data_IF_923195915343
#
_entry.id   IF_923195915343
#
_cell.length_a   1.000
_cell.length_b   1.000
_cell.length_c   1.000
_cell.angle_alpha   90.00
_cell.angle_beta   90.00
_cell.angle_gamma   90.00
#
_symmetry.space_group_name_H-M   'P 1'
#
loop_
_entity.id
_entity.type
_entity.pdbx_description
1 polymer ?
#
# COMPACT_ATOMS: atom_id res chain seq x y z
N UNK A 1 -14.69 -19.86 14.31
CA UNK A 1 -13.47 -19.47 13.79
C UNK A 1 -13.28 -18.37 12.98
N UNK A 2 -12.58 -17.58 13.61
CA UNK A 2 -11.97 -16.06 12.72
C UNK A 2 -11.87 -16.04 11.25
N UNK A 3 -10.77 -17.29 11.06
CA UNK A 3 -10.51 -17.42 9.96
C UNK A 3 -11.15 -17.92 9.32
N UNK A 4 -12.16 -19.12 9.25
CA UNK A 4 -13.49 -19.12 8.52
C UNK A 4 -14.09 -18.03 8.30
N UNK A 5 -14.77 -17.56 9.08
CA UNK A 5 -15.28 -16.15 9.17
C UNK A 5 -15.22 -14.85 8.08
N UNK A 6 -13.33 -14.92 8.13
CA UNK A 6 -12.93 -13.86 7.45
C UNK A 6 -12.75 -14.38 5.86
N UNK A 7 -13.16 -15.47 5.67
CA UNK A 7 -13.48 -15.81 4.19
C UNK A 7 -14.72 -16.02 3.22
N UNK A 8 -15.50 -16.15 4.23
CA UNK A 8 -17.30 -16.57 4.39
C UNK A 8 -17.56 -15.03 4.15
N UNK A 9 -16.54 -14.12 4.41
CA UNK A 9 -16.92 -12.26 4.29
C UNK A 9 -16.31 -12.29 2.91
N UNK A 10 -15.32 -12.58 2.20
CA UNK A 10 -14.79 -12.60 1.19
C UNK A 10 -13.67 -11.63 0.71
N UNK A 11 -12.30 -11.94 2.12
CA UNK A 11 -11.51 -11.98 1.92
C UNK A 11 -10.82 -12.90 1.26
N UNK A 12 -9.47 -12.49 0.28
CA UNK A 12 -8.92 -13.54 -0.51
C UNK A 12 -8.03 -14.32 0.71
N UNK A 13 -7.32 -13.43 1.56
CA UNK A 13 -6.48 -14.28 2.32
C UNK A 13 -6.35 -14.34 3.73
N UNK A 14 -5.99 -14.74 4.35
CA UNK A 14 -5.95 -14.36 6.12
C UNK A 14 -5.05 -14.69 7.27
N UNK A 15 -3.98 -14.03 7.75
CA UNK A 15 -3.31 -14.34 8.38
C UNK A 15 -2.92 -13.80 10.45
N UNK A 16 -2.38 -14.75 11.15
CA UNK A 16 -2.40 -14.34 12.13
C UNK A 16 -1.08 -13.86 12.93
N UNK A 17 -0.77 -12.99 13.27
CA UNK A 17 0.62 -12.44 13.99
C UNK A 17 0.31 -11.47 14.98
N UNK A 18 1.90 -11.39 15.75
CA UNK A 18 1.58 -10.34 16.96
C UNK A 18 1.42 -8.19 16.02
N UNK A 19 0.79 -7.75 16.70
CA UNK A 19 1.37 -5.92 16.21
C UNK A 19 2.27 -5.35 16.95
N UNK A 20 3.09 -5.70 16.27
CA UNK A 20 4.56 -4.97 16.27
C UNK A 20 4.50 -3.55 16.40
N UNK A 21 4.39 -2.96 17.53
CA UNK A 21 4.12 -1.85 18.08
C UNK A 21 5.74 -0.76 17.85
N UNK A 22 7.23 -1.67 17.48
CA UNK A 22 7.82 -1.13 17.09
C UNK A 22 7.44 -0.01 15.14
N UNK A 23 6.78 -0.76 14.42
CA UNK A 23 6.19 -0.33 13.27
C UNK A 23 5.20 0.79 13.73
N UNK A 24 4.77 1.05 14.67
CA UNK A 24 3.45 1.99 15.10
C UNK A 24 3.67 3.28 14.46
N UNK A 25 3.17 4.30 13.77
CA UNK A 25 3.27 5.63 13.72
C UNK A 25 3.89 5.88 15.37
N UNK A 26 4.13 7.52 15.43
CA UNK A 26 4.66 7.84 16.50
C UNK A 26 2.85 8.76 17.46
N UNK A 27 1.75 9.10 16.48
CA UNK A 27 0.66 9.67 16.77
C UNK A 27 -0.27 8.49 17.13
N UNK A 28 -0.20 6.86 16.67
CA UNK A 28 -0.92 6.35 16.57
C UNK A 28 0.12 5.07 18.06
N UNK A 29 0.79 5.09 18.48
CA UNK A 29 1.30 4.27 19.67
C UNK A 29 0.66 4.14 20.75
N UNK A 30 -0.28 4.71 21.05
CA UNK A 30 -1.31 4.89 22.17
C UNK A 30 -2.63 4.57 21.81
N UNK A 31 -2.94 4.80 20.56
CA UNK A 31 -4.20 4.24 20.00
C UNK A 31 -4.48 2.76 19.38
N UNK A 32 -3.23 2.33 19.83
CA UNK A 32 -3.42 0.49 19.50
C UNK A 32 -3.58 -0.25 20.88
N UNK A 33 -4.29 -0.52 20.75
CA UNK A 33 -5.36 -1.48 22.34
C UNK A 33 -4.47 -2.74 22.37
N UNK A 34 -4.56 -3.66 21.15
CA UNK A 34 -4.78 -4.82 21.61
C UNK A 34 -3.51 -5.43 20.70
N UNK A 35 -2.72 -6.99 21.22
CA UNK A 35 -1.70 -7.35 20.67
C UNK A 35 -1.62 -8.38 19.65
N UNK A 36 -2.82 -9.20 19.89
CA UNK A 36 -3.43 -9.81 18.45
C UNK A 36 -3.56 -9.12 17.66
N UNK A 37 -2.99 -9.86 16.07
CA UNK A 37 -3.14 -9.00 14.51
C UNK A 37 -4.08 -9.79 13.86
N UNK A 38 -5.01 -9.70 13.28
CA UNK A 38 -5.59 -10.45 12.08
C UNK A 38 -5.42 -9.87 10.78
N UNK A 39 -4.37 -9.68 10.09
CA UNK A 39 -4.42 -9.32 8.69
C UNK A 39 -5.29 -9.97 7.57
N UNK A 40 -5.67 -9.28 7.02
CA UNK A 40 -6.53 -9.87 6.21
C UNK A 40 -6.14 -9.02 5.08
N UNK A 41 -6.50 -9.47 3.61
CA UNK A 41 -6.12 -9.36 2.36
C UNK A 41 -7.37 -9.50 1.23
N UNK A 42 -8.00 -8.58 0.56
CA UNK A 42 -9.20 -8.33 -0.16
C UNK A 42 -8.25 -8.28 -1.31
N UNK A 43 -8.43 -8.95 -2.33
CA UNK A 43 -8.46 -9.54 -3.87
C UNK A 43 -9.09 -8.15 -4.89
N UNK A 44 -7.89 -7.26 -5.43
CA UNK A 44 -8.34 -6.85 -6.41
C UNK A 44 -8.50 -7.28 -7.63
N UNK A 45 -9.49 -6.82 -8.50
CA UNK A 45 -9.54 -7.68 -9.97
C UNK A 45 -8.90 -7.77 -11.05
N UNK A 46 -8.58 -8.59 -11.54
CA UNK A 46 -6.97 -9.15 -12.50
C UNK A 46 -7.02 -8.17 -13.44
N UNK A 47 -8.32 -8.33 -14.39
CA UNK A 47 -8.56 -7.50 -15.50
C UNK A 47 -7.99 -6.12 -15.41
N UNK A 48 -8.86 -5.64 -14.73
CA UNK A 48 -8.68 -4.11 -14.57
C UNK A 48 -7.13 -3.75 -13.77
N UNK A 49 -6.89 -4.30 -13.17
CA UNK A 49 -5.30 -4.32 -12.42
C UNK A 49 -4.41 -4.21 -13.96
N UNK A 50 -5.08 -4.81 -14.71
CA UNK A 50 -3.55 -5.77 -15.57
C UNK A 50 -4.30 -3.76 -16.93
N UNK A 51 -5.18 -2.41 -17.12
CA UNK A 51 -5.08 -1.63 -17.37
C UNK A 51 -4.41 -0.49 -17.54
N UNK A 52 -3.58 -1.05 -15.78
CA UNK A 52 -2.95 0.22 -15.28
C UNK A 52 -2.08 0.77 -16.31
N UNK A 53 -1.65 2.40 -16.48
CA UNK A 53 -2.66 3.17 -15.52
C UNK A 53 -3.78 3.27 -16.54
N UNK A 54 -4.75 4.01 -15.43
CA UNK A 54 -6.30 3.94 -16.29
C UNK A 54 -7.31 4.06 -15.14
N UNK A 55 -8.05 5.13 -15.74
CA UNK A 55 -9.12 6.13 -14.67
C UNK A 55 -9.88 4.65 -14.08
N UNK A 56 -10.17 3.38 -15.48
CA UNK A 56 -10.91 2.17 -14.82
C UNK A 56 -10.18 1.31 -13.91
N UNK A 57 -8.77 1.27 -13.76
CA UNK A 57 -8.29 1.00 -12.55
C UNK A 57 -8.23 0.66 -11.56
N UNK A 58 -8.02 2.57 -11.61
CA UNK A 58 -8.08 3.50 -10.06
C UNK A 58 -9.28 3.39 -9.43
N UNK A 59 -10.75 3.48 -10.11
CA UNK A 59 -11.99 2.92 -9.53
C UNK A 59 -11.94 1.79 -9.04
N UNK A 60 -11.61 0.59 -9.74
CA UNK A 60 -11.52 -0.34 -9.13
C UNK A 60 -10.51 -0.73 -7.49
N UNK A 61 -9.51 0.18 -7.65
CA UNK A 61 -8.79 0.35 -6.91
C UNK A 61 -9.49 1.10 -5.32
N UNK A 62 -10.37 1.80 -5.77
CA UNK A 62 -11.31 3.00 -4.79
C UNK A 62 -12.52 2.03 -4.24
N UNK A 63 -13.05 1.70 -5.11
CA UNK A 63 -13.95 0.38 -4.46
C UNK A 63 -13.52 -0.37 -3.78
N UNK A 64 -12.49 -0.91 -3.44
CA UNK A 64 -11.98 -2.24 -2.70
C UNK A 64 -11.71 -1.23 -1.34
N UNK A 65 -11.60 -0.26 -1.34
CA UNK A 65 -11.91 0.48 0.43
C UNK A 65 -12.81 0.36 0.87
N UNK A 66 -14.34 0.45 -0.06
CA UNK A 66 -15.54 0.05 0.48
C UNK A 66 -15.49 -0.79 1.03
N UNK A 67 -15.63 -1.73 0.28
CA UNK A 67 -15.48 -3.51 0.24
C UNK A 67 -14.87 -4.00 1.69
N UNK A 68 -13.47 -3.60 1.95
CA UNK A 68 -12.73 -4.08 2.35
C UNK A 68 -13.45 -3.09 3.96
N UNK A 69 -13.70 -2.12 3.79
CA UNK A 69 -14.06 -1.51 5.65
C UNK A 69 -15.06 -2.49 5.96
N UNK A 70 -16.00 -2.64 5.35
CA UNK A 70 -17.68 -3.19 5.38
C UNK A 70 -17.58 -4.79 6.08
N UNK A 71 -16.22 -5.36 5.69
CA UNK A 71 -15.87 -6.58 5.76
C UNK A 71 -15.02 -6.66 7.22
N UNK A 72 -14.25 -5.71 7.30
CA UNK A 72 -13.58 -5.05 8.36
C UNK A 72 -14.31 -5.45 9.43
N UNK A 73 -15.62 -4.08 9.06
CA UNK A 73 -16.34 -3.94 10.20
C UNK A 73 -17.28 -5.12 10.96
N UNK A 74 -17.63 -5.77 9.78
CA UNK A 74 -17.98 -7.40 10.00
C UNK A 74 -17.46 -8.55 10.91
N UNK A 75 -16.26 -8.62 10.31
CA UNK A 75 -15.42 -9.36 11.26
C UNK A 75 -15.22 -8.98 12.37
N UNK A 76 -14.70 -7.73 12.50
CA UNK A 76 -14.66 -7.12 14.29
C UNK A 76 -16.22 -7.52 14.99
N UNK A 77 -17.61 -7.32 14.44
CA UNK A 77 -18.42 -7.47 15.52
C UNK A 77 -18.41 -8.82 15.31
N UNK A 78 -18.44 -9.93 14.44
CA UNK A 78 -18.15 -11.33 14.52
C UNK A 78 -17.87 -11.40 15.93
N UNK A 79 -16.13 -10.93 16.35
CA UNK A 79 -15.31 -11.17 17.12
C UNK A 79 -16.14 -10.63 18.37
N UNK A 80 -16.48 -9.66 18.44
CA UNK A 80 -17.13 -8.92 19.59
C UNK A 80 -18.29 -9.67 19.75
N UNK A 81 -19.06 -10.02 19.10
CA UNK A 81 -20.20 -11.33 19.39
C UNK A 81 -19.84 -12.52 20.33
N UNK A 82 -18.46 -13.17 20.47
CA UNK A 82 -17.76 -14.21 21.24
C UNK A 82 -17.41 -12.87 22.64
N UNK A 83 -17.21 -12.03 22.79
CA UNK A 83 -17.56 -11.16 24.27
C UNK A 83 -15.60 -10.13 24.05
N UNK A 84 -15.21 -10.55 23.03
CA UNK A 84 -13.76 -9.99 22.75
C UNK A 84 -13.87 -8.66 22.09
N UNK A 85 -12.55 -8.49 22.19
CA UNK A 85 -12.47 -6.68 21.64
C UNK A 85 -11.60 -7.00 20.33
N UNK A 86 -12.24 -5.95 19.24
CA UNK A 86 -11.79 -6.09 18.02
C UNK A 86 -11.70 -3.82 18.09
N UNK A 87 -10.43 -3.99 17.25
CA UNK A 87 -10.15 -2.66 16.51
C UNK A 87 -9.54 -2.75 15.14
N UNK A 88 -10.23 -2.02 14.43
CA UNK A 88 -10.34 -1.76 12.77
C UNK A 88 -9.12 -1.09 12.96
N UNK A 89 -8.42 -1.36 11.68
CA UNK A 89 -7.03 -0.17 11.32
C UNK A 89 -7.27 -0.49 9.67
N UNK A 90 -8.00 0.33 8.74
CA UNK A 90 -7.99 0.46 7.98
C UNK A 90 -7.03 1.04 6.88
N UNK A 91 -6.85 0.44 5.74
CA UNK A 91 -5.47 1.57 5.26
C UNK A 91 -5.96 3.00 4.82
N UNK A 92 -6.89 3.41 5.16
CA UNK A 92 -7.18 5.02 5.09
C UNK A 92 -6.85 5.56 6.52
N UNK A 93 -7.43 4.51 7.42
CA UNK A 93 -6.71 5.50 9.10
C UNK A 93 -6.22 3.86 10.10
N UNK A 94 -4.80 3.93 8.89
CA UNK A 94 -3.66 2.29 9.12
C UNK A 94 -2.61 3.67 10.71
N UNK A 95 -2.61 2.70 11.83
CA UNK A 95 -1.48 2.68 12.81
C UNK A 95 -0.19 2.47 12.30
N UNK A 96 -0.10 1.95 11.68
CA UNK A 96 1.95 1.19 11.11
C UNK A 96 1.82 1.09 9.67
N UNK A 97 2.88 0.70 9.17
CA UNK A 97 2.87 -0.12 7.96
C UNK A 97 2.68 -1.01 7.94
N UNK A 98 1.98 -1.64 7.16
CA UNK A 98 1.34 -2.85 7.57
C UNK A 98 1.93 -3.69 7.37
N UNK A 99 2.77 -3.88 6.01
CA UNK A 99 3.43 -5.15 5.12
C UNK A 99 4.56 -5.87 6.28
N UNK A 100 5.27 -5.45 7.36
CA UNK A 100 5.89 -6.56 8.34
C UNK A 100 5.15 -6.90 8.94
N UNK A 101 4.21 -6.83 9.28
CA UNK A 101 3.09 -7.93 10.25
C UNK A 101 2.06 -9.02 8.87
N UNK A 102 1.99 -8.87 7.93
CA UNK A 102 1.33 -9.64 6.84
C UNK A 102 2.60 -10.45 6.10
N UNK A 103 4.21 -10.35 6.11
CA UNK A 103 5.45 -11.06 5.92
C UNK A 103 5.18 -11.81 7.35
N UNK A 104 5.04 -11.67 8.86
CA UNK A 104 5.00 -12.33 9.74
C UNK A 104 4.04 -13.13 9.87
N UNK A 105 3.12 -12.88 9.20
CA UNK A 105 1.53 -13.69 9.18
C UNK A 105 1.75 -14.82 8.01
N UNK A 106 2.91 -14.98 7.32
CA UNK A 106 3.36 -15.63 6.26
C UNK A 106 2.46 -15.31 4.85
N UNK A 107 1.70 -14.10 4.64
CA UNK A 107 1.09 -14.38 3.81
C UNK A 107 1.74 -13.57 2.64
N UNK A 108 2.73 -13.49 2.09
CA UNK A 108 3.61 -13.06 1.15
C UNK A 108 4.95 -12.57 1.79
N UNK A 109 6.02 -12.01 0.84
CA UNK A 109 7.07 -10.77 1.14
C UNK A 109 7.59 -9.87 0.52
N UNK A 110 7.66 -9.19 1.00
CA UNK A 110 7.87 -7.50 -0.14
C UNK A 110 9.02 -7.76 -1.11
N UNK A 111 8.16 -7.36 -1.94
CA UNK A 111 9.01 -7.04 -3.65
C UNK A 111 9.97 -6.00 -3.66
N UNK A 112 10.73 -5.67 -5.06
CA UNK A 112 11.36 -4.53 -4.97
C UNK A 112 11.27 -3.30 -5.55
N UNK A 113 9.43 -3.37 -5.63
CA UNK A 113 8.22 -2.18 -5.93
C UNK A 113 7.80 -1.93 -4.45
N UNK A 114 8.55 -2.51 -3.67
CA UNK A 114 7.50 -2.01 -2.24
C UNK A 114 6.62 -2.35 -1.89
N UNK A 115 5.86 -3.67 -2.67
CA UNK A 115 4.43 -4.09 -2.02
C UNK A 115 4.63 -5.39 -1.76
N UNK A 116 3.83 -5.74 -1.01
CA UNK A 116 3.16 -7.61 -0.73
C UNK A 116 2.96 -7.96 -1.88
N UNK A 117 4.08 -9.10 -2.05
CA UNK A 117 4.15 -10.47 -3.14
C UNK A 117 3.17 -11.53 -2.23
N UNK A 118 1.81 -11.26 -2.23
CA UNK A 118 1.07 -12.88 -1.74
C UNK A 118 1.37 -13.89 -3.09
N UNK A 119 1.59 -15.07 -2.34
CA UNK A 119 1.45 -16.45 -3.31
C UNK A 119 0.24 -16.72 -3.97
N UNK A 120 -0.82 -15.87 -3.74
CA UNK A 120 -2.29 -15.75 -4.50
C UNK A 120 -2.38 -15.33 -5.38
N UNK A 121 -2.12 -13.63 -4.89
CA UNK A 121 -2.49 -12.73 -6.14
C UNK A 121 -1.53 -11.83 -6.26
N UNK A 122 -0.29 -12.02 -6.17
CA UNK A 122 0.52 -10.82 -6.15
C UNK A 122 0.70 -9.87 -5.30
N UNK A 123 0.64 -8.68 -5.90
CA UNK A 123 0.84 -7.50 -5.38
C UNK A 123 -0.65 -6.47 -5.50
N UNK A 124 -1.98 -7.61 -6.10
CA UNK A 124 -3.27 -6.45 -6.45
C UNK A 124 -4.13 -7.03 -5.08
N UNK A 125 -3.60 -6.55 -4.09
CA UNK A 125 -4.82 -6.87 -2.93
C UNK A 125 -4.95 -5.46 -1.77
N UNK A 126 -5.99 -5.25 -1.36
CA UNK A 126 -6.25 -4.52 -0.57
C UNK A 126 -6.00 -4.99 1.27
N UNK A 127 -5.23 -4.27 1.75
CA UNK A 127 -4.61 -4.82 3.21
C UNK A 127 -4.94 -3.91 4.44
N UNK A 128 -5.59 -4.55 5.37
CA UNK A 128 -6.34 -4.27 6.78
C UNK A 128 -5.68 -5.09 7.94
N UNK A 129 -5.62 -4.58 9.01
CA UNK A 129 -5.77 -5.15 10.35
C UNK A 129 -6.27 -5.29 11.17
N UNK A 130 -7.21 -5.81 11.73
CA UNK A 130 -7.63 -6.08 12.90
C UNK A 130 -7.06 -6.69 14.42
N UNK A 131 -6.77 -5.80 14.81
CA UNK A 131 -6.26 -6.16 16.54
C UNK A 131 -7.73 -6.30 18.05
N UNK A 132 -7.03 -7.61 18.26
CA UNK A 132 -7.66 -8.12 19.34
C UNK A 132 -7.12 -8.97 20.95
N UNK A 133 -7.86 -9.23 21.50
CA UNK A 133 -7.29 -8.96 22.32
C UNK A 133 -8.00 -11.06 22.43
N UNK A 134 -8.75 -11.04 21.00
CA UNK A 134 -9.27 -12.95 21.26
C UNK A 134 -7.76 -13.96 20.80
N UNK A 135 -7.90 -15.16 21.52
CA UNK A 135 -6.91 -15.74 21.66
C UNK A 135 -6.76 -15.94 20.21
N UNK A 136 -5.37 -16.03 19.75
CA UNK A 136 -4.98 -16.00 18.15
C UNK A 136 -4.04 -17.36 18.29
N UNK A 137 -3.80 -18.42 17.50
CA UNK A 137 -2.68 -19.31 16.78
C UNK A 137 -2.23 -18.58 15.61
N UNK A 138 -0.86 -18.25 16.03
CA UNK A 138 -0.12 -17.36 14.99
C UNK A 138 0.41 -18.28 14.02
N UNK A 139 0.48 -17.34 12.79
CA UNK A 139 1.06 -17.97 12.24
C UNK A 139 2.77 -17.87 11.82
N UNK A 140 3.02 -18.57 10.71
CA UNK A 140 5.06 -18.02 10.86
C UNK A 140 5.18 -17.41 9.95
N UNK A 141 6.66 -16.75 9.45
CA UNK A 141 6.52 -16.39 8.10
C UNK A 141 7.27 -17.39 7.09
N UNK A 142 6.73 -17.30 5.79
CA UNK A 142 7.29 -18.42 4.54
C UNK A 142 8.06 -17.72 3.92
N UNK A 143 9.38 -18.50 3.62
CA UNK A 143 10.13 -17.53 2.77
C UNK A 143 9.70 -18.04 1.38
N UNK A 144 9.57 -17.56 0.42
CA UNK A 144 9.29 -17.73 -0.56
C UNK A 144 10.22 -17.70 -1.80
N UNK A 145 11.61 -17.20 -1.78
CA UNK A 145 12.42 -16.52 -2.61
C UNK A 145 12.14 -15.74 -3.17
N UNK A 146 11.41 -14.38 -2.84
CA UNK A 146 11.05 -13.65 -3.70
C UNK A 146 12.29 -12.59 -3.59
N UNK A 147 12.75 -12.63 -2.18
CA UNK A 147 14.09 -11.25 -1.99
C UNK A 147 15.13 -11.53 -3.47
N UNK A 148 15.62 -13.24 -3.61
CA UNK A 148 16.54 -13.01 -4.58
C UNK A 148 15.70 -12.94 -5.55
N UNK A 149 14.79 -13.63 -6.02
CA UNK A 149 14.12 -13.42 -7.41
C UNK A 149 14.45 -11.78 -7.69
N UNK A 150 13.74 -11.30 -6.98
CA UNK A 150 13.65 -9.33 -7.02
C UNK A 150 14.74 -8.55 -7.49
N UNK A 151 16.05 -9.21 -7.38
CA UNK A 151 17.41 -8.65 -7.01
C UNK A 151 17.80 -9.10 -8.60
N UNK A 152 17.40 -9.92 -9.41
CA UNK A 152 17.41 -10.59 -11.02
C UNK A 152 16.54 -9.98 -11.80
N UNK A 153 15.35 -9.81 -11.08
CA UNK A 153 14.24 -9.56 -12.22
C UNK A 153 14.02 -8.13 -12.81
N UNK A 154 14.45 -7.28 -11.13
CA UNK A 154 14.38 -5.61 -11.41
C UNK A 154 13.45 -4.90 -12.49
N UNK A 155 12.18 -5.61 -13.35
CA UNK A 155 11.54 -5.09 -14.36
C UNK A 155 10.56 -3.94 -13.86
N UNK A 156 10.00 -4.54 -12.60
CA UNK A 156 9.26 -3.15 -12.18
C UNK A 156 10.11 -1.56 -11.77
N UNK A 157 11.54 -1.74 -11.53
CA UNK A 157 12.86 -0.46 -11.41
C UNK A 157 12.81 -0.08 -12.63
N UNK A 158 12.64 -0.87 -13.80
CA UNK A 158 13.90 -0.59 -15.35
C UNK A 158 12.26 -0.11 -15.79
N UNK A 159 10.75 -0.51 -15.60
CA UNK A 159 9.98 -0.38 -16.42
C UNK A 159 9.12 1.32 -15.27
N UNK A 160 9.44 1.61 -14.18
CA UNK A 160 8.93 2.74 -13.65
C UNK A 160 8.80 3.93 -14.45
N UNK A 161 7.73 4.78 -14.73
CA UNK A 161 8.14 5.93 -15.48
C UNK A 161 8.64 7.12 -14.67
N UNK A 162 8.28 7.12 -13.28
CA UNK A 162 9.60 8.12 -12.53
C UNK A 162 11.11 7.76 -12.02
N UNK A 163 11.09 6.63 -11.83
CA UNK A 163 12.30 6.27 -12.24
C UNK A 163 12.40 6.22 -10.90
N UNK A 164 11.79 5.80 -9.76
CA UNK A 164 11.50 6.20 -8.26
C UNK A 164 11.83 5.19 -7.54
N UNK A 165 12.39 3.48 -8.23
CA UNK A 165 12.58 2.35 -7.32
C UNK A 165 14.27 2.34 -7.91
N UNK A 166 14.87 2.06 -6.56
CA UNK A 166 16.13 2.09 -6.26
C UNK A 166 16.31 0.54 -6.84
N UNK A 167 17.68 0.20 -7.81
CA UNK A 167 17.93 -0.87 -8.13
C UNK A 167 18.66 -1.66 -7.17
N UNK A 168 19.49 -1.22 -6.69
CA UNK A 168 19.83 -1.81 -5.49
C UNK A 168 19.31 -1.71 -4.04
N UNK A 169 19.38 -2.25 -3.15
CA UNK A 169 18.74 -2.27 -1.60
C UNK A 169 19.90 -1.44 -0.69
N UNK A 170 19.06 -0.58 -0.12
CA UNK A 170 19.30 0.08 0.83
C UNK A 170 18.98 0.28 2.38
N UNK A 171 19.49 0.11 3.17
CA UNK A 171 19.02 0.36 4.13
C UNK A 171 18.18 1.47 4.81
N UNK A 172 17.16 1.03 5.27
CA UNK A 172 16.03 2.52 5.97
C UNK A 172 15.63 2.03 6.27
N UNK A 173 15.66 2.74 7.96
CA UNK A 173 15.15 2.86 9.54
C UNK A 173 14.96 1.34 9.69
N UNK A 174 16.34 0.84 9.42
CA UNK A 174 16.34 -0.78 10.10
C UNK A 174 16.28 -1.92 9.28
N UNK A 175 15.40 -1.72 8.21
CA UNK A 175 15.47 -2.53 6.84
C UNK A 175 15.85 -2.27 5.91
N UNK A 176 17.03 -3.55 5.03
CA UNK A 176 17.29 -3.49 3.94
C UNK A 176 16.58 -3.76 3.16
N UNK A 177 16.41 -3.17 1.88
CA UNK A 177 15.05 -3.48 0.89
C UNK A 177 15.50 -2.23 -0.53
N UNK A 178 14.88 -2.62 -1.81
CA UNK A 178 14.83 -1.52 -2.76
C UNK A 178 13.65 -0.32 -2.09
N UNK A 179 14.35 0.87 -2.07
CA UNK A 179 13.39 1.69 -1.71
C UNK A 179 12.71 2.52 -2.77
N UNK A 180 11.33 3.02 -2.52
CA UNK A 180 10.93 3.60 -3.06
C UNK A 180 11.27 5.26 -2.99
N UNK A 181 11.79 5.83 -3.85
CA UNK A 181 11.66 7.61 -3.97
C UNK A 181 10.47 7.91 -3.96
N UNK A 182 9.44 8.53 -2.58
CA UNK A 182 8.05 9.15 -3.14
C UNK A 182 8.21 10.60 -3.65
N UNK A 183 9.25 11.16 -3.55
CA UNK A 183 9.44 12.74 -4.06
C UNK A 183 9.62 12.67 -5.08
N UNK A 184 9.54 11.42 -6.56
CA UNK A 184 9.45 11.08 -7.89
C UNK A 184 8.60 10.14 -8.04
N UNK A 185 7.88 9.34 -7.41
CA UNK A 185 6.71 8.78 -7.31
C UNK A 185 5.54 9.38 -7.28
N UNK A 186 5.43 10.07 -6.29
CA UNK A 186 4.33 10.75 -6.17
C UNK A 186 3.76 11.79 -7.11
N UNK A 187 4.46 12.42 -7.90
CA UNK A 187 3.98 13.83 -9.14
C UNK A 187 3.31 13.25 -10.40
N UNK A 188 4.02 11.27 -10.38
CA UNK A 188 3.63 10.31 -11.70
C UNK A 188 2.56 9.87 -11.36
N UNK A 189 2.52 9.57 -10.00
CA UNK A 189 1.56 8.65 -9.71
C UNK A 189 0.19 9.86 -9.50
N UNK A 190 0.17 11.13 -9.22
CA UNK A 190 -0.77 11.86 -8.54
C UNK A 190 -1.35 12.32 -10.42
N UNK A 191 -0.59 12.63 -11.72
CA UNK A 191 -1.01 13.03 -12.41
C UNK A 191 -1.67 11.63 -13.67
N UNK A 192 -1.20 10.93 -13.61
CA UNK A 192 -1.45 9.42 -14.42
C UNK A 192 -2.19 8.19 -13.46
N UNK A 193 -3.50 8.65 -13.51
CA UNK A 193 -4.44 7.69 -12.21
C UNK A 193 -3.66 6.36 -11.71
N UNK A 194 -3.47 6.87 -10.96
CA UNK A 194 -2.77 6.32 -9.50
C UNK A 194 -1.57 5.20 -10.44
N UNK A 195 -0.97 5.90 -11.39
CA UNK A 195 0.42 4.83 -12.01
C UNK A 195 -0.09 3.58 -11.93
N UNK A 196 1.10 2.89 -11.03
CA UNK A 196 1.05 1.65 -10.04
C UNK A 196 1.73 1.18 -11.48
N UNK A 197 2.11 1.42 -12.32
CA UNK A 197 3.25 0.37 -13.27
C UNK A 197 3.98 -0.89 -13.03
N UNK A 198 4.16 -0.30 -11.95
CA UNK A 198 5.16 -1.29 -11.20
C UNK A 198 4.24 -2.75 -10.39
N UNK A 199 3.47 -2.61 -10.29
CA UNK A 199 2.13 -3.42 -9.98
C UNK A 199 1.85 -4.50 -11.09
N UNK A 200 1.76 -3.52 -12.26
CA UNK A 200 1.03 -4.24 -13.95
C UNK A 200 2.58 -5.08 -14.39
N UNK A 201 3.50 -4.79 -14.46
CA UNK A 201 4.70 -5.19 -15.28
C UNK A 201 5.67 -6.15 -13.97
N UNK A 202 4.83 -6.52 -13.01
CA UNK A 202 5.46 -7.55 -12.16
C UNK A 202 5.16 -8.62 -12.72
N UNK A 203 6.11 -9.86 -12.80
CA UNK A 203 6.18 -10.60 -13.29
C UNK A 203 4.80 -12.18 -12.42
N UNK A 204 5.14 -11.86 -11.00
CA UNK A 204 4.53 -12.65 -10.18
C UNK A 204 3.14 -12.07 -10.02
N UNK A 205 2.63 -10.96 -10.09
CA UNK A 205 1.54 -10.00 -10.38
C UNK A 205 0.76 -10.76 -11.71
N UNK A 206 1.55 -10.61 -12.46
CA UNK A 206 1.13 -11.21 -13.87
C UNK A 206 0.44 -12.77 -14.15
N UNK A 207 1.77 -13.30 -13.82
CA UNK A 207 1.23 -14.87 -13.90
C UNK A 207 0.95 -15.68 -12.78
N UNK A 208 1.40 -15.10 -11.62
CA UNK A 208 1.21 -15.90 -10.73
C UNK A 208 2.14 -16.22 -10.21
N UNK A 209 3.05 -16.53 -8.53
CA UNK A 209 4.12 -16.66 -7.95
C UNK A 209 4.61 -17.70 -8.26
N UNK A 210 4.00 -19.32 -8.36
CA UNK A 210 4.38 -20.42 -8.72
C UNK A 210 4.63 -20.18 -10.12
N UNK A 211 4.32 -20.15 -11.01
CA UNK A 211 4.17 -20.33 -12.68
C UNK A 211 6.04 -19.15 -12.37
N UNK A 212 6.35 -17.95 -12.00
CA UNK A 212 7.41 -17.13 -12.02
C UNK A 212 8.73 -18.11 -11.67
N UNK A 213 8.15 -18.04 -9.99
CA UNK A 213 9.29 -19.21 -9.38
C UNK A 213 9.70 -20.20 -10.02
N UNK A 214 8.83 -21.03 -10.90
CA UNK A 214 9.24 -22.32 -11.14
C UNK A 214 9.98 -22.31 -12.44
N UNK A 215 9.57 -21.20 -13.53
CA UNK A 215 10.25 -20.93 -14.54
C UNK A 215 11.73 -20.54 -14.45
N UNK A 216 11.74 -19.76 -13.16
CA UNK A 216 13.01 -18.78 -12.91
C UNK A 216 14.14 -20.01 -12.31
N UNK A 217 13.75 -20.80 -11.25
CA UNK A 217 14.85 -22.31 -10.91
C UNK A 217 15.16 -22.88 -12.01
N UNK A 218 14.06 -23.33 -13.03
CA UNK A 218 14.42 -24.14 -14.38
C UNK A 218 15.43 -23.55 -15.41
N UNK A 219 14.77 -22.11 -15.59
CA UNK A 219 15.71 -21.69 -17.26
C UNK A 219 16.38 -20.41 -16.30
N UNK A 220 16.75 -20.11 -15.16
CA UNK A 220 17.48 -19.03 -14.77
C UNK A 220 17.02 -17.34 -15.47
N UNK A 221 15.59 -17.79 -16.02
CA UNK A 221 15.09 -16.23 -16.88
C UNK A 221 14.19 -16.04 -15.88
N UNK A 222 13.42 -14.59 -16.28
CA UNK A 222 12.53 -14.16 -15.56
C UNK A 222 10.95 -13.89 -16.75
N UNK A 223 9.84 -14.87 -16.36
CA UNK A 223 8.85 -15.21 -17.32
C UNK A 223 8.13 -14.07 -17.66
N UNK A 224 8.90 -13.90 -18.88
CA UNK A 224 8.29 -12.89 -19.67
C UNK A 224 8.93 -11.60 -20.01
N UNK A 225 9.97 -11.29 -19.35
CA UNK A 225 11.05 -10.22 -19.23
C UNK A 225 11.64 -10.02 -20.91
N UNK A 226 11.12 -8.75 -20.87
CA UNK A 226 11.58 -8.11 -22.36
C UNK A 226 10.66 -8.52 -23.42
N UNK A 227 9.03 -8.55 -22.97
CA UNK A 227 8.42 -9.02 -23.99
C UNK A 227 7.33 -7.82 -23.42
N UNK A 228 6.54 -7.13 -24.78
CA UNK A 228 5.69 -6.45 -24.35
C UNK A 228 4.17 -6.93 -23.41
N UNK A 229 3.86 -8.23 -23.48
CA UNK A 229 2.78 -8.68 -23.01
C UNK A 229 2.93 -8.44 -21.23
N UNK A 230 3.91 -8.24 -20.60
CA UNK A 230 4.43 -7.99 -19.83
C UNK A 230 4.50 -6.76 -19.18
N UNK A 231 5.94 -5.91 -20.27
CA UNK A 231 6.51 -4.82 -20.30
C UNK A 231 5.34 -3.36 -20.71
N UNK A 232 4.95 -3.86 -21.57
CA UNK A 232 4.16 -2.48 -22.10
C UNK A 232 3.06 -1.77 -21.65
N UNK A 233 3.02 -0.91 -21.49
CA UNK A 233 2.32 0.26 -20.96
C UNK A 233 1.82 1.45 -21.35
N UNK A 234 0.68 1.78 -21.23
CA UNK A 234 0.56 3.39 -21.96
C UNK A 234 0.17 4.75 -20.78
N UNK A 235 0.33 5.72 -21.21
CA UNK A 235 0.15 6.83 -20.28
C UNK A 235 -0.75 8.13 -21.01
N UNK A 236 -1.40 8.78 -20.28
CA UNK A 236 -2.34 9.57 -20.85
C UNK A 236 -1.80 10.76 -21.28
N UNK A 237 -2.09 11.28 -22.57
CA UNK A 237 -1.46 12.07 -23.55
C UNK A 237 0.28 11.94 -23.50
N UNK A 238 0.53 10.81 -23.44
CA UNK A 238 2.38 10.43 -23.50
C UNK A 238 2.26 9.18 -24.71
N UNK A 239 1.46 8.45 -24.63
CA UNK A 239 1.32 7.37 -25.30
C UNK A 239 1.55 5.71 -25.23
N UNK A 240 2.21 5.29 -25.79
CA UNK A 240 2.25 3.29 -25.64
C UNK A 240 3.65 3.49 -25.54
N UNK A 241 4.15 2.79 -24.40
CA UNK A 241 5.59 2.73 -24.13
C UNK A 241 6.28 0.79 -23.99
N UNK A 242 6.86 0.44 -24.94
CA UNK A 242 7.08 -1.10 -25.05
C UNK A 242 8.45 -1.43 -24.32
N UNK A 243 8.69 -2.78 -24.45
CA UNK A 243 9.87 -2.91 -23.53
C UNK A 243 11.76 -1.99 -23.69
N UNK A 244 11.52 -1.29 -22.97
CA UNK A 244 12.92 -0.92 -22.93
C UNK A 244 12.77 0.88 -22.91
N UNK A 245 11.76 1.36 -23.29
CA UNK A 245 11.19 2.33 -23.26
C UNK A 245 10.52 3.29 -22.15
N UNK A 246 10.80 4.23 -21.96
CA UNK A 246 10.60 5.18 -20.84
C UNK A 246 10.08 6.67 -21.19
N UNK A 247 8.78 7.20 -20.35
CA UNK A 247 8.44 8.31 -20.73
C UNK A 247 9.48 9.85 -20.75
N UNK A 248 9.41 10.40 -20.87
CA UNK A 248 10.36 11.93 -20.74
C UNK A 248 9.17 12.76 -19.79
N UNK A 249 9.44 13.37 -18.82
CA UNK A 249 9.30 14.28 -17.70
C UNK A 249 10.04 15.64 -17.73
N UNK A 250 8.95 16.34 -17.89
CA UNK A 250 9.97 18.19 -17.45
C UNK A 250 10.17 18.18 -16.25
N UNK A 251 11.55 18.56 -15.70
CA UNK A 251 11.96 18.33 -14.80
C UNK A 251 11.33 19.13 -13.52
N UNK A 252 10.34 20.19 -13.68
CA UNK A 252 9.10 20.97 -13.07
C UNK A 252 8.10 19.87 -11.98
N UNK A 253 8.15 18.96 -13.03
CA UNK A 253 6.68 17.50 -12.52
C UNK A 253 7.88 16.85 -10.69
N UNK A 254 9.28 17.48 -10.90
CA UNK A 254 9.50 16.69 -9.17
C UNK A 254 10.29 18.05 -8.65
N UNK A 255 9.84 19.28 -8.84
CA UNK A 255 10.29 20.01 -8.42
C UNK A 255 9.06 20.46 -7.49
N UNK A 256 8.88 19.70 -6.50
CA UNK A 256 7.66 19.73 -5.19
C UNK A 256 8.47 20.05 -4.25
N UNK A 257 7.59 20.94 -3.10
CA UNK A 257 8.23 21.24 -1.78
C UNK A 257 8.87 20.36 -1.16
N UNK A 258 10.41 20.05 -0.90
CA UNK A 258 10.26 19.21 -0.09
C UNK A 258 10.09 18.76 1.64
N UNK A 259 9.26 18.03 1.83
CA UNK A 259 8.28 18.07 3.32
C UNK A 259 7.49 16.67 3.49
N UNK A 260 7.08 16.30 4.34
CA UNK A 260 5.97 15.66 4.84
C UNK A 260 4.32 16.11 3.83
N UNK A 261 3.68 15.24 3.45
CA UNK A 261 2.73 15.35 3.15
C UNK A 261 1.81 16.77 3.68
N UNK A 262 1.80 17.28 5.01
CA UNK A 262 1.30 17.66 5.62
C UNK A 262 2.04 19.60 5.28
N UNK A 263 3.38 19.55 5.73
CA UNK A 263 4.03 20.53 4.98
C UNK A 263 4.09 20.86 3.55
N UNK A 264 3.90 20.39 2.98
CA UNK A 264 3.28 20.62 1.42
C UNK A 264 2.01 20.78 1.17
N UNK A 265 1.06 20.52 1.98
CA UNK A 265 -0.27 20.72 2.03
C UNK A 265 -0.19 22.27 2.65
N UNK A 266 0.23 22.80 3.53
CA UNK A 266 0.73 23.47 3.96
C UNK A 266 1.15 24.86 3.19
N UNK A 267 2.25 24.37 2.39
CA UNK A 267 3.23 25.73 1.78
C UNK A 267 2.08 25.94 0.37
N UNK A 268 0.74 24.80 -0.07
CA UNK A 268 0.41 25.19 -1.28
C UNK A 268 -0.80 26.33 -0.11
N UNK A 269 -1.33 25.97 1.32
CA UNK A 269 -2.33 26.85 1.45
C UNK A 269 -1.86 28.40 1.93
N UNK A 270 -0.46 27.96 2.27
CA UNK A 270 0.33 29.55 2.31
C UNK A 270 0.08 30.14 0.84
N UNK A 271 0.56 29.44 0.06
CA UNK A 271 0.52 30.76 -0.86
C UNK A 271 -0.40 31.40 -1.66
N UNK A 272 -2.01 30.44 -1.59
CA UNK A 272 -3.24 30.45 -1.63
C UNK A 272 -3.40 31.70 -0.57
N UNK A 273 -2.99 31.68 0.67
CA UNK A 273 -3.38 32.67 1.48
C UNK A 273 -2.71 34.50 1.22
N UNK A 274 -0.92 34.05 0.92
CA UNK A 274 -0.49 35.01 0.16
C UNK A 274 -0.58 35.94 -0.96
N UNK A 275 -1.62 34.93 -1.72
CA UNK A 275 -1.98 35.61 -3.28
C UNK A 275 -3.55 36.11 -2.53
N UNK A 276 -4.45 36.22 -1.37
CA UNK A 276 -5.78 36.43 -1.05
C UNK A 276 -6.73 35.68 -1.67
N UNK A 277 -6.21 34.54 -2.17
CA UNK A 277 -7.24 33.58 -2.39
C UNK A 277 -7.57 32.04 -1.41
N UNK A 278 -7.21 32.23 -0.34
CA UNK A 278 -7.42 31.52 1.05
C UNK A 278 -8.04 31.96 1.78
N UNK A 279 -8.53 31.23 3.09
CA UNK A 279 -9.18 32.02 3.76
C UNK A 279 -7.95 33.13 5.25
N UNK A 280 -8.77 33.86 5.31
CA UNK A 280 -7.79 35.22 6.55
C UNK A 280 -6.63 34.32 7.18
N UNK A 281 -5.86 35.51 7.83
CA UNK A 281 -4.73 34.77 8.85
C UNK A 281 -6.10 34.61 10.33
N UNK A 282 -7.25 35.69 10.46
CA UNK A 282 -7.93 35.29 11.43
C UNK A 282 -8.90 33.76 11.60
N UNK A 283 -9.47 33.62 10.27
CA UNK A 283 -10.04 32.69 10.05
C UNK A 283 -9.36 31.71 10.19
N UNK A 284 -7.79 31.60 9.12
CA UNK A 284 -6.93 30.40 9.96
C UNK A 284 -7.00 30.12 11.37
N UNK A 285 -6.76 31.25 12.14
CA UNK A 285 -6.31 31.18 13.32
C UNK A 285 -7.19 30.26 14.33
N UNK A 286 -8.96 31.19 13.88
CA UNK A 286 -9.73 30.67 14.50
C UNK A 286 -9.68 29.34 14.57
N UNK A 287 -10.09 28.64 13.39
CA UNK A 287 -10.09 26.94 13.06
C UNK A 287 -8.81 26.18 13.88
N UNK A 288 -7.55 26.72 14.11
CA UNK A 288 -6.39 26.15 14.66
C UNK A 288 -6.54 26.12 16.39
N UNK A 289 -7.42 26.89 16.74
CA UNK A 289 -7.76 27.41 17.84
C UNK A 289 -8.89 26.07 18.12
N UNK A 290 -9.88 26.14 17.25
CA UNK A 290 -10.97 24.98 17.30
C UNK A 290 -10.79 23.83 17.20
N UNK A 291 -9.50 23.67 16.62
CA UNK A 291 -9.01 21.89 16.33
C UNK A 291 -8.05 21.70 17.40
N UNK A 292 -7.16 22.57 18.11
CA UNK A 292 -6.43 22.46 19.25
C UNK A 292 -7.97 21.85 20.52
N UNK A 293 -8.78 22.60 20.50
CA UNK A 293 -9.37 22.51 21.49
C UNK A 293 -10.40 21.38 21.39
N UNK A 294 -10.80 20.91 19.98
CA UNK A 294 -11.48 19.44 20.12
C UNK A 294 -10.13 17.91 20.18
N UNK A 295 -8.63 18.45 19.66
CA UNK A 295 -7.87 17.73 20.46
C UNK A 295 -8.22 17.89 21.72
N UNK A 296 -7.73 18.52 22.50
CA UNK A 296 -7.82 18.70 23.88
C UNK A 296 -8.94 18.28 24.68
N UNK A 297 -10.29 17.82 24.08
CA UNK A 297 -11.23 17.35 24.68
C UNK A 297 -11.12 15.78 24.70
N UNK A 298 -10.53 15.55 23.41
CA UNK A 298 -10.39 13.88 23.33
C UNK A 298 -11.39 13.15 22.35
N UNK A 299 -12.05 14.24 21.92
CA UNK A 299 -12.97 13.48 21.08
C UNK A 299 -12.38 13.20 19.43
N UNK A 300 -11.47 12.21 19.25
CA UNK A 300 -11.43 11.75 18.24
C UNK A 300 -12.32 11.76 17.28
N UNK A 301 -12.51 12.67 16.40
CA UNK A 301 -13.61 12.04 15.33
C UNK A 301 -13.64 11.26 14.77
N UNK A 302 -13.99 9.81 15.03
CA UNK A 302 -13.55 8.63 14.37
C UNK A 302 -13.27 7.66 14.67
N UNK A 303 -13.76 6.96 15.56
CA UNK A 303 -13.16 5.86 16.63
C UNK A 303 -13.38 5.70 17.87
N UNK A 304 -13.56 6.83 18.25
CA UNK A 304 -14.01 6.25 20.22
C UNK A 304 -15.31 6.17 20.50
N UNK A 305 -16.37 5.66 19.54
CA UNK A 305 -17.56 4.84 20.05
C UNK A 305 -17.60 3.74 20.29
#
# INVERSE_FOLDING_TARGET
DIRTKSYELGFGDVGFTRYDRRYAFASKKRWVKFQGAICVALEQDYAQTQSLPSLEAEYAHFGTYETENEQCLALADFIRSFGYHAQVHSPNDNSAPFLPMFVEAGMGQLGANGQLLSPHFGSRARLAIITTDAPLTYDEPVDYGVHKFCQECLVCSDRCPARAITRDKVWYRGVEKNKLIYDRCRPVMSTYEGCAVCMKVCPIQRYGMKPVMDHWVEMGEVLGKGTDNLEGFSLRDKGYFGPGELPSFDRSMFEFPKGTKDEWLFAQFKEKVDDGEGPTAEETSAFLKELKEILAKGTTTIGDE
#
